data_IF_319956998874
#
_entry.id   IF_319956998874
#
_cell.length_a   1.000
_cell.length_b   1.000
_cell.length_c   1.000
_cell.angle_alpha   90.00
_cell.angle_beta   90.00
_cell.angle_gamma   90.00
#
_symmetry.space_group_name_H-M   'P 1'
#
loop_
_entity.id
_entity.type
_entity.pdbx_description
1 polymer ?
#
# COMPACT_ATOMS: atom_id res chain seq x y z
N UNK A 1 -22.25 -16.49 43.34
CA UNK A 1 -20.87 -16.15 43.15
C UNK A 1 -20.71 -16.20 41.52
N UNK A 2 -21.32 -15.19 40.79
CA UNK A 2 -20.83 -15.69 39.55
C UNK A 2 -19.91 -15.11 38.44
N UNK A 3 -18.90 -15.62 37.95
CA UNK A 3 -17.34 -15.25 37.30
C UNK A 3 -17.48 -14.63 35.89
N UNK A 4 -17.27 -13.32 36.09
CA UNK A 4 -17.44 -12.44 34.58
C UNK A 4 -16.42 -12.91 33.66
N UNK A 5 -16.64 -13.56 32.69
CA UNK A 5 -15.29 -13.96 31.11
C UNK A 5 -15.19 -12.51 31.12
N UNK A 6 -13.54 -11.98 31.01
CA UNK A 6 -12.68 -10.79 30.12
C UNK A 6 -12.58 -11.92 29.04
N UNK A 7 -13.13 -10.83 27.99
CA UNK A 7 -13.01 -10.73 26.72
C UNK A 7 -12.15 -9.74 26.72
N UNK A 8 -10.70 -10.68 26.20
CA UNK A 8 -9.84 -9.77 25.57
C UNK A 8 -9.55 -9.53 24.09
N UNK A 9 -10.26 -8.28 23.83
CA UNK A 9 -10.08 -7.74 22.50
C UNK A 9 -8.62 -7.52 21.69
N UNK A 10 -8.25 -8.15 20.94
CA UNK A 10 -6.44 -8.21 20.23
C UNK A 10 -6.97 -7.31 19.13
N UNK A 11 -6.53 -6.37 19.37
CA UNK A 11 -6.67 -5.28 18.63
C UNK A 11 -5.28 -4.97 18.12
N UNK A 12 -4.72 -5.18 16.73
CA UNK A 12 -3.25 -5.53 15.90
C UNK A 12 -3.08 -3.81 16.48
N UNK A 13 -1.97 -3.45 17.03
CA UNK A 13 -1.38 -2.09 17.02
C UNK A 13 -0.69 -2.19 16.25
N UNK A 14 -0.91 -1.19 14.93
CA UNK A 14 -0.47 -0.47 13.35
C UNK A 14 0.73 0.26 14.41
N UNK A 15 1.77 -0.03 14.15
CA UNK A 15 2.59 1.22 14.63
C UNK A 15 3.87 1.33 13.02
N UNK A 16 4.15 2.67 12.55
CA UNK A 16 5.06 2.51 11.78
C UNK A 16 4.44 4.14 10.75
N UNK A 17 4.65 5.13 10.51
CA UNK A 17 4.88 6.13 10.22
C UNK A 17 5.42 5.73 8.62
N UNK A 18 5.28 6.71 7.62
CA UNK A 18 5.54 5.75 6.12
C UNK A 18 6.60 7.46 5.52
N UNK A 19 7.31 7.24 4.90
CA UNK A 19 8.96 7.88 4.31
C UNK A 19 7.54 8.78 3.04
N UNK A 20 7.62 9.71 2.62
CA UNK A 20 7.18 10.47 1.32
C UNK A 20 7.32 9.84 0.45
N UNK A 21 6.42 9.61 -0.71
CA UNK A 21 6.76 9.40 -2.01
C UNK A 21 7.23 11.08 -2.62
N UNK A 22 8.66 10.83 -2.83
CA UNK A 22 9.06 11.94 -3.71
C UNK A 22 8.60 11.58 -5.15
N UNK A 23 7.84 12.33 -6.05
CA UNK A 23 6.95 12.41 -7.15
C UNK A 23 9.05 12.68 -7.95
N UNK A 24 8.91 11.95 -9.25
CA UNK A 24 10.41 12.21 -10.46
C UNK A 24 10.27 13.83 -10.54
N UNK A 25 11.24 14.25 -10.05
CA UNK A 25 11.44 15.80 -10.67
C UNK A 25 12.04 15.70 -12.20
N UNK A 26 11.37 16.71 -12.88
CA UNK A 26 11.39 16.94 -14.27
C UNK A 26 10.00 18.18 -15.37
N UNK A 27 11.31 19.11 -14.99
CA UNK A 27 10.38 20.37 -15.52
C UNK A 27 9.84 21.67 -14.44
N UNK A 28 10.51 22.51 -14.26
CA UNK A 28 10.35 24.00 -13.73
C UNK A 28 10.96 25.46 -14.97
N UNK A 29 9.98 25.48 -15.36
CA UNK A 29 10.08 27.01 -16.33
C UNK A 29 10.67 28.04 -15.60
N UNK A 30 11.21 29.17 -15.49
CA UNK A 30 11.40 30.50 -14.38
C UNK A 30 10.26 31.08 -14.63
N UNK A 31 10.75 32.17 -12.73
CA UNK A 31 9.88 32.72 -12.09
C UNK A 31 8.89 33.92 -12.87
N UNK A 32 7.94 34.42 -12.11
CA UNK A 32 7.30 35.47 -12.46
C UNK A 32 6.30 36.10 -11.19
N UNK A 33 6.25 36.61 -10.15
CA UNK A 33 5.55 36.63 -9.07
C UNK A 33 4.42 37.70 -8.93
N UNK A 34 3.54 36.75 -9.03
CA UNK A 34 1.62 36.69 -8.36
C UNK A 34 1.02 35.57 -7.55
N UNK A 35 0.18 36.63 -6.44
CA UNK A 35 -0.27 35.40 -5.39
C UNK A 35 -1.35 35.02 -5.98
N UNK A 36 -1.26 33.85 -6.46
CA UNK A 36 -2.35 32.89 -6.90
C UNK A 36 -2.39 31.70 -6.06
N UNK A 37 -3.75 31.74 -5.74
CA UNK A 37 -4.20 30.65 -4.64
C UNK A 37 -3.41 29.52 -5.96
N UNK A 38 -2.62 28.61 -5.36
CA UNK A 38 -2.22 27.20 -5.86
C UNK A 38 -3.30 26.09 -6.32
N UNK A 39 -4.02 26.52 -6.81
CA UNK A 39 -5.11 25.07 -7.35
C UNK A 39 -4.27 24.14 -7.81
N UNK A 40 -4.17 23.24 -6.49
CA UNK A 40 -3.62 22.05 -6.68
C UNK A 40 -4.05 21.05 -7.80
N UNK A 41 -3.79 20.58 -8.52
CA UNK A 41 -4.23 20.03 -9.66
C UNK A 41 -4.63 18.64 -8.56
N UNK A 42 -6.24 18.11 -9.01
CA UNK A 42 -6.77 17.05 -8.23
C UNK A 42 -6.62 15.95 -7.93
N UNK A 43 -5.59 15.35 -8.42
CA UNK A 43 -5.52 14.10 -8.70
C UNK A 43 -3.98 14.46 -7.45
N UNK A 44 -3.17 15.44 -7.82
CA UNK A 44 -2.56 15.74 -6.87
C UNK A 44 -2.31 15.79 -4.83
N UNK A 45 -4.39 16.30 -4.97
CA UNK A 45 -4.67 16.54 -3.81
C UNK A 45 -4.88 15.19 -3.45
N UNK A 46 -5.29 14.17 -4.08
CA UNK A 46 -6.25 13.01 -3.62
C UNK A 46 -4.44 11.88 -3.41
N UNK A 47 -4.10 12.45 -3.84
CA UNK A 47 -2.80 11.13 -3.50
C UNK A 47 -2.20 11.51 -2.19
N UNK A 48 -2.38 12.81 -2.02
CA UNK A 48 -2.06 13.37 -0.57
C UNK A 48 -2.53 12.37 0.57
N UNK A 49 -3.91 13.12 0.36
CA UNK A 49 -4.88 12.65 1.34
C UNK A 49 -4.98 11.62 1.29
N UNK A 50 -5.09 10.49 0.20
CA UNK A 50 -4.64 8.92 0.65
C UNK A 50 -3.24 8.62 1.45
N UNK A 51 -2.07 9.20 0.61
CA UNK A 51 -0.91 8.88 1.83
C UNK A 51 -1.31 9.00 3.51
N UNK A 52 -1.74 10.33 3.67
CA UNK A 52 -2.47 10.30 4.84
C UNK A 52 -3.28 9.02 5.49
N UNK A 53 -4.15 8.86 4.77
CA UNK A 53 -5.47 7.83 5.36
C UNK A 53 -4.79 6.58 5.15
N UNK A 54 -3.68 6.31 4.59
CA UNK A 54 -2.74 5.25 4.75
C UNK A 54 -2.10 4.89 6.39
N UNK A 55 -2.29 6.73 6.76
CA UNK A 55 -1.29 6.73 7.87
C UNK A 55 -2.50 7.02 9.08
N UNK A 56 -3.59 6.45 8.21
CA UNK A 56 -4.45 6.76 9.64
C UNK A 56 -5.58 7.48 10.00
N UNK A 57 -5.38 8.63 9.13
CA UNK A 57 -6.26 9.97 8.86
C UNK A 57 -7.77 9.67 8.11
N UNK A 58 -8.94 9.12 8.80
CA UNK A 58 -9.83 8.48 8.33
C UNK A 58 -10.89 9.62 7.30
N UNK A 59 -10.31 11.14 8.02
CA UNK A 59 -10.97 12.24 7.01
C UNK A 59 -10.78 12.25 5.90
N UNK A 60 -9.14 12.29 5.59
CA UNK A 60 -8.40 12.15 4.58
C UNK A 60 -8.70 11.07 3.37
N UNK A 61 -9.13 9.86 4.11
CA UNK A 61 -9.74 8.84 3.56
C UNK A 61 -10.63 8.96 2.69
N UNK A 62 -11.69 9.91 3.14
CA UNK A 62 -13.23 10.15 2.96
C UNK A 62 -12.76 10.85 1.89
N UNK A 63 -12.42 11.96 1.71
CA UNK A 63 -11.78 13.43 1.25
C UNK A 63 -10.92 12.94 -0.38
N UNK A 64 -10.12 12.14 -0.01
CA UNK A 64 -9.49 11.41 -1.02
C UNK A 64 -10.32 10.47 -2.21
N UNK A 65 -11.27 9.97 -1.79
CA UNK A 65 -12.29 8.72 -1.86
C UNK A 65 -13.05 9.76 -2.54
N UNK A 66 -13.41 10.40 -2.34
CA UNK A 66 -14.65 11.54 -3.13
C UNK A 66 -14.25 12.21 -4.63
N UNK A 67 -12.67 12.88 -4.14
CA UNK A 67 -11.92 13.29 -5.32
C UNK A 67 -11.91 12.21 -6.53
N UNK A 68 -11.11 11.29 -5.97
CA UNK A 68 -10.82 10.07 -7.18
C UNK A 68 -12.32 9.51 -7.71
N UNK A 69 -13.47 9.48 -6.44
CA UNK A 69 -14.26 9.21 -7.60
C UNK A 69 -15.22 9.81 -8.68
N UNK A 70 -14.58 11.44 -8.36
CA UNK A 70 -15.02 12.26 -9.47
C UNK A 70 -14.02 12.12 -10.69
N UNK A 71 -12.60 11.67 -10.45
CA UNK A 71 -12.27 11.46 -11.23
C UNK A 71 -12.13 10.22 -12.08
N UNK A 72 -12.26 9.31 -11.35
CA UNK A 72 -12.34 7.74 -11.81
C UNK A 72 -13.61 7.76 -13.11
N UNK A 73 -14.74 8.72 -12.63
CA UNK A 73 -15.73 8.71 -13.66
C UNK A 73 -15.27 9.12 -14.96
N UNK A 74 -14.06 9.67 -15.06
CA UNK A 74 -14.02 10.88 -16.33
C UNK A 74 -12.57 10.65 -16.77
N UNK A 75 -12.04 9.61 -16.11
CA UNK A 75 -10.68 9.33 -16.56
C UNK A 75 -10.13 8.14 -16.77
N UNK A 76 -9.48 7.20 -17.76
CA UNK A 76 -9.11 5.93 -17.80
C UNK A 76 -7.50 5.65 -18.01
N UNK A 77 -7.36 6.87 -17.00
CA UNK A 77 -5.59 6.96 -16.36
C UNK A 77 -5.78 5.72 -15.57
N UNK A 78 -4.69 4.73 -15.55
CA UNK A 78 -4.03 3.80 -14.74
C UNK A 78 -4.34 4.21 -13.05
N UNK A 79 -3.53 5.48 -12.91
CA UNK A 79 -2.77 6.25 -12.00
C UNK A 79 -4.26 6.30 -10.74
N UNK A 80 -5.54 7.15 -11.35
CA UNK A 80 -6.57 7.47 -11.21
C UNK A 80 -6.97 6.39 -10.51
N UNK A 81 -7.20 5.19 -11.56
CA UNK A 81 -8.27 4.15 -11.24
C UNK A 81 -7.50 3.88 -10.14
N UNK A 82 -6.29 3.21 -10.04
CA UNK A 82 -5.28 2.65 -8.87
C UNK A 82 -5.46 3.29 -7.40
N UNK A 83 -5.33 4.80 -7.59
CA UNK A 83 -5.56 5.06 -6.66
C UNK A 83 -7.10 5.09 -6.04
N UNK A 84 -8.11 5.49 -6.57
CA UNK A 84 -9.54 5.17 -6.38
C UNK A 84 -9.85 3.58 -6.04
N UNK A 85 -9.33 2.78 -6.57
CA UNK A 85 -9.74 1.34 -6.00
C UNK A 85 -9.05 1.12 -4.31
N UNK A 86 -7.81 1.60 -4.25
CA UNK A 86 -6.69 1.92 -3.20
C UNK A 86 -7.58 2.40 -2.31
N UNK A 87 -8.59 3.86 -2.41
CA UNK A 87 -8.99 4.78 -1.22
C UNK A 87 -10.39 4.12 -1.36
N UNK A 88 -10.73 3.13 -1.86
CA UNK A 88 -12.35 2.33 -1.76
C UNK A 88 -11.86 0.70 -0.74
N UNK A 89 -10.88 0.53 -0.74
CA UNK A 89 -10.28 -0.72 0.17
C UNK A 89 -9.91 0.23 1.44
N UNK A 90 -9.38 1.58 1.90
CA UNK A 90 -9.23 2.07 3.11
C UNK A 90 -10.52 2.40 3.33
N UNK A 91 -11.30 2.80 2.47
CA UNK A 91 -13.01 3.04 3.41
C UNK A 91 -13.62 2.19 3.91
N UNK A 92 -13.20 0.65 3.32
CA UNK A 92 -13.57 -0.30 3.75
C UNK A 92 -13.33 -0.70 5.74
N UNK A 93 -11.91 -0.07 5.81
CA UNK A 93 -11.49 -0.38 7.07
C UNK A 93 -11.78 0.61 8.26
N UNK A 94 -12.86 1.83 8.53
CA UNK A 94 -13.64 2.49 8.79
C UNK A 94 -14.87 2.41 9.05
N UNK A 95 -15.54 1.28 8.32
CA UNK A 95 -16.56 0.99 8.43
C UNK A 95 -17.37 0.28 9.74
N UNK A 96 -18.36 0.01 10.13
CA UNK A 96 -18.53 -0.72 11.38
C UNK A 96 -19.75 -1.75 11.34
N UNK A 97 -19.93 -1.71 9.73
CA UNK A 97 -20.82 -2.84 9.60
C UNK A 97 -19.69 -4.42 8.47
N UNK A 98 -19.61 -5.29 9.40
CA UNK A 98 -18.67 -6.28 8.31
C UNK A 98 -19.12 -6.50 7.18
N UNK A 99 -20.43 -6.44 6.60
CA UNK A 99 -20.73 -6.77 5.21
C UNK A 99 -20.31 -5.57 4.43
N UNK A 100 -20.71 -4.36 4.84
CA UNK A 100 -19.95 -3.31 4.32
C UNK A 100 -18.85 -2.87 3.87
N UNK A 101 -18.02 -3.49 4.82
CA UNK A 101 -16.92 -3.40 5.18
C UNK A 101 -16.12 -4.65 4.01
N UNK A 102 -16.63 -5.72 4.05
CA UNK A 102 -16.14 -6.86 3.02
C UNK A 102 -16.70 -6.50 2.01
N UNK A 103 -17.73 -5.54 1.20
CA UNK A 103 -18.10 -5.38 0.40
C UNK A 103 -17.24 -4.06 -0.52
N UNK A 104 -16.80 -3.06 0.43
CA UNK A 104 -16.25 -2.36 -0.33
C UNK A 104 -14.33 -2.47 -0.31
N UNK A 105 -13.89 -3.58 0.35
CA UNK A 105 -12.60 -4.06 -0.05
C UNK A 105 -12.44 -4.69 -1.26
N UNK A 106 -13.92 -5.91 -1.44
CA UNK A 106 -13.94 -6.68 -2.76
C UNK A 106 -14.52 -5.24 -3.61
N UNK A 107 -14.53 -4.08 -3.81
CA UNK A 107 -15.01 -2.98 -4.86
C UNK A 107 -13.65 -2.36 -4.89
N UNK A 108 -12.90 -2.51 -4.44
CA UNK A 108 -11.72 -2.13 -4.26
C UNK A 108 -10.28 -3.05 -4.82
N UNK A 109 -10.20 -4.06 -4.76
CA UNK A 109 -9.57 -5.06 -5.42
C UNK A 109 -10.16 -5.18 -6.58
N UNK A 110 -11.23 -5.42 -7.63
CA UNK A 110 -11.67 -5.36 -8.54
C UNK A 110 -11.00 -4.66 -9.19
N UNK A 111 -11.08 -3.13 -8.94
CA UNK A 111 -10.68 -1.79 -9.75
C UNK A 111 -9.16 -2.43 -9.72
N UNK A 112 -8.33 -2.85 -8.86
CA UNK A 112 -6.90 -2.73 -8.74
C UNK A 112 -6.81 -3.73 -9.89
N UNK A 113 -7.58 -4.96 -9.53
CA UNK A 113 -7.05 -6.39 -10.41
C UNK A 113 -7.45 -6.05 -12.16
N UNK A 114 -8.28 -5.04 -12.37
CA UNK A 114 -8.85 -4.86 -13.45
C UNK A 114 -7.33 -3.68 -14.01
N UNK A 115 -7.08 -2.71 -13.38
CA UNK A 115 -5.91 -2.09 -13.78
C UNK A 115 -4.57 -2.46 -14.03
N UNK A 116 -4.49 -3.39 -13.46
CA UNK A 116 -3.17 -4.03 -13.40
C UNK A 116 -3.17 -5.16 -14.31
N UNK A 117 -4.54 -5.60 -14.87
CA UNK A 117 -4.72 -6.99 -16.03
C UNK A 117 -4.53 -6.02 -17.32
N UNK A 118 -5.06 -4.76 -17.21
CA UNK A 118 -5.34 -4.02 -18.74
C UNK A 118 -3.89 -3.50 -18.37
N UNK A 119 -2.79 -2.65 -17.54
CA UNK A 119 -1.48 -2.26 -17.85
C UNK A 119 -0.50 -3.06 -16.56
N UNK A 120 -0.13 -3.93 -17.77
CA UNK A 120 0.68 -5.05 -16.43
C UNK A 120 2.14 -4.70 -15.91
N UNK A 121 2.71 -3.60 -17.01
CA UNK A 121 3.97 -2.76 -16.32
C UNK A 121 4.03 -1.32 -15.82
N UNK A 122 2.65 -1.15 -15.16
CA UNK A 122 2.53 0.34 -14.35
C UNK A 122 2.61 -0.26 -12.82
N UNK A 123 3.83 0.59 -12.98
CA UNK A 123 4.63 0.52 -11.72
C UNK A 123 3.82 0.69 -10.20
N UNK A 124 2.85 2.12 -10.57
CA UNK A 124 2.15 2.38 -9.33
C UNK A 124 1.06 1.90 -8.73
N UNK A 125 0.27 1.40 -10.00
CA UNK A 125 -0.69 0.35 -9.84
C UNK A 125 -0.08 -0.89 -9.55
N UNK A 126 0.74 -1.74 -9.51
CA UNK A 126 1.45 -2.80 -8.90
C UNK A 126 1.74 -2.57 -7.58
N UNK A 127 2.62 -1.32 -7.00
CA UNK A 127 2.79 -0.92 -5.64
C UNK A 127 1.57 -0.57 -4.98
N UNK A 128 0.37 0.05 -5.57
CA UNK A 128 -0.97 0.00 -4.81
C UNK A 128 -1.64 -1.65 -4.18
N UNK A 129 -1.68 -2.59 -4.98
CA UNK A 129 -1.90 -3.30 -5.49
C UNK A 129 -1.59 -4.56 -4.40
N UNK A 130 -0.10 -4.38 -4.30
CA UNK A 130 0.67 -5.39 -3.65
C UNK A 130 -0.02 -4.65 -2.06
N UNK A 131 0.46 -3.47 -2.03
CA UNK A 131 0.53 -2.86 -0.61
C UNK A 131 -1.15 -2.94 0.45
N UNK A 132 -2.33 -3.35 -0.73
CA UNK A 132 -3.86 -3.48 -0.18
C UNK A 132 -3.63 -4.64 0.07
N UNK A 133 -3.78 -5.65 -1.07
CA UNK A 133 -3.31 -7.12 -0.47
C UNK A 133 -2.57 -7.77 0.51
N UNK A 134 -1.51 -6.99 0.81
CA UNK A 134 -0.86 -7.94 1.61
C UNK A 134 -1.81 -7.36 2.97
N UNK A 135 -2.45 -6.00 3.10
CA UNK A 135 -2.97 -5.72 4.60
C UNK A 135 -4.19 -6.34 4.84
N UNK A 136 -4.56 -7.30 3.69
CA UNK A 136 -5.84 -7.67 4.11
C UNK A 136 -5.78 -9.55 4.62
N UNK A 137 -6.57 -9.61 5.43
CA UNK A 137 -6.72 -10.86 6.66
C UNK A 137 -6.81 -12.22 5.29
N UNK A 138 -5.64 -12.76 5.34
CA UNK A 138 -4.80 -14.14 4.40
C UNK A 138 -6.40 -15.01 4.52
N UNK A 139 -6.98 -15.20 5.22
CA UNK A 139 -8.11 -16.41 6.26
C UNK A 139 -8.86 -15.98 5.15
N UNK A 140 -9.24 -14.81 4.45
CA UNK A 140 -10.75 -14.26 4.18
C UNK A 140 -10.52 -13.78 2.82
N UNK A 141 -9.33 -13.33 2.33
CA UNK A 141 -9.22 -12.40 1.13
C UNK A 141 -8.30 -13.40 0.11
N UNK A 142 -7.24 -14.12 0.90
CA UNK A 142 -6.76 -14.94 0.07
C UNK A 142 -5.49 -14.32 -1.12
N UNK A 143 -5.35 -13.12 -0.76
CA UNK A 143 -4.19 -12.48 -1.73
C UNK A 143 -3.03 -11.74 -1.61
N UNK A 144 -2.37 -12.65 -0.69
CA UNK A 144 -1.07 -12.41 -0.29
C UNK A 144 -0.48 -12.98 -1.48
N UNK A 145 -0.75 -14.24 -2.43
CA UNK A 145 -0.40 -14.80 -3.80
C UNK A 145 -0.35 -13.76 -4.72
N UNK A 146 -1.22 -12.40 -5.00
CA UNK A 146 -1.00 -11.51 -5.66
C UNK A 146 -0.12 -10.48 -5.59
N UNK A 147 0.01 -10.20 -3.72
CA UNK A 147 0.96 -9.54 -3.46
C UNK A 147 1.89 -10.15 -3.36
N UNK A 148 2.87 -10.91 -3.46
CA UNK A 148 4.04 -11.82 -3.73
C UNK A 148 4.32 -11.67 -5.41
N UNK A 149 3.00 -11.63 -6.50
CA UNK A 149 3.32 -11.43 -7.62
C UNK A 149 3.91 -10.37 -8.17
N UNK A 150 3.41 -9.08 -7.08
CA UNK A 150 3.47 -7.71 -7.68
C UNK A 150 4.74 -7.55 -6.86
N UNK A 151 4.99 -7.48 -5.73
CA UNK A 151 6.21 -7.54 -5.09
C UNK A 151 7.88 -8.34 -5.47
N UNK A 152 7.67 -9.53 -6.67
CA UNK A 152 8.34 -10.31 -6.73
C UNK A 152 8.86 -9.31 -8.05
N UNK A 153 7.65 -8.82 -8.96
CA UNK A 153 7.67 -7.74 -10.28
C UNK A 153 8.89 -6.63 -9.90
N UNK A 154 8.24 -5.78 -8.34
CA UNK A 154 9.11 -4.31 -8.32
C UNK A 154 10.45 -4.80 -8.14
N UNK A 155 10.67 -5.84 -6.89
CA UNK A 155 11.92 -5.90 -6.75
C UNK A 155 12.85 -6.30 -8.05
N UNK A 156 12.36 -7.10 -9.10
CA UNK A 156 13.03 -7.53 -10.32
C UNK A 156 13.36 -6.34 -11.03
N UNK A 157 12.47 -5.12 -11.19
CA UNK A 157 12.15 -3.82 -11.56
C UNK A 157 13.35 -3.42 -11.15
N UNK A 158 13.48 -2.92 -9.58
CA UNK A 158 14.96 -2.48 -9.25
C UNK A 158 15.81 -2.92 -9.27
N UNK A 159 16.29 -4.00 -9.40
CA UNK A 159 17.57 -4.99 -9.92
C UNK A 159 18.02 -4.95 -11.02
N UNK A 160 16.98 -4.41 -12.61
CA UNK A 160 17.34 -4.07 -13.54
C UNK A 160 17.68 -2.22 -13.50
N UNK A 161 17.20 -1.92 -12.84
CA UNK A 161 16.92 -0.59 -12.87
C UNK A 161 17.01 0.31 -11.64
N UNK A 162 17.87 0.27 -10.68
CA UNK A 162 18.28 1.03 -9.36
C UNK A 162 17.95 2.41 -9.19
N UNK A 163 17.69 3.22 -10.78
CA UNK A 163 16.97 4.63 -10.34
C UNK A 163 15.68 4.71 -10.04
N UNK A 164 14.79 3.32 -10.76
CA UNK A 164 13.76 3.27 -10.57
C UNK A 164 12.78 4.04 -9.09
N UNK A 165 13.19 3.43 -8.10
CA UNK A 165 13.16 3.78 -6.92
C UNK A 165 14.36 4.49 -5.77
N UNK A 166 13.79 4.92 -4.82
CA UNK A 166 14.75 4.92 -3.45
C UNK A 166 15.09 3.61 -3.31
N UNK A 167 16.32 3.21 -2.41
CA UNK A 167 16.81 2.48 -2.11
C UNK A 167 15.95 1.75 -0.98
N UNK A 168 15.32 2.47 -0.14
CA UNK A 168 15.01 2.53 0.85
C UNK A 168 13.61 1.79 0.49
N UNK A 169 13.21 2.34 -0.37
CA UNK A 169 11.67 1.55 -0.88
C UNK A 169 11.50 0.15 -1.60
N UNK A 170 12.90 -0.29 -2.15
CA UNK A 170 13.99 -1.73 -2.42
C UNK A 170 13.76 -2.56 -0.94
N UNK A 171 14.52 -2.13 0.20
CA UNK A 171 14.44 -2.78 0.89
C UNK A 171 12.69 -3.07 1.95
N UNK A 172 12.14 -2.09 1.66
CA UNK A 172 10.53 -2.32 2.17
C UNK A 172 10.24 -3.44 1.51
N UNK A 173 9.77 -3.50 -0.24
CA UNK A 173 9.65 -4.05 -1.24
C UNK A 173 9.87 -6.10 -0.28
N UNK A 174 11.60 -5.84 -0.30
CA UNK A 174 12.03 -7.54 0.21
C UNK A 174 11.14 -7.72 1.67
N UNK A 175 11.06 -6.88 2.83
CA UNK A 175 10.55 -6.95 3.74
C UNK A 175 9.16 -7.30 3.40
N UNK A 176 8.35 -6.84 2.79
CA UNK A 176 6.99 -7.08 2.56
C UNK A 176 6.52 -8.62 1.74
N UNK A 177 7.48 -8.71 0.88
CA UNK A 177 7.33 -9.85 0.49
C UNK A 177 8.04 -11.35 1.40
N UNK A 178 8.64 -11.05 2.03
CA UNK A 178 8.86 -12.03 3.22
C UNK A 178 7.67 -11.92 3.97
N UNK A 179 7.13 -10.95 4.37
CA UNK A 179 5.93 -11.19 5.44
C UNK A 179 4.81 -11.51 4.53
N UNK A 180 4.52 -11.34 3.13
CA UNK A 180 3.66 -12.27 1.99
C UNK A 180 3.57 -13.78 2.18
N UNK A 181 5.14 -14.08 2.04
CA UNK A 181 5.03 -15.58 2.13
C UNK A 181 5.04 -15.85 3.57
N UNK A 182 5.50 -15.04 4.43
CA UNK A 182 5.17 -16.28 5.77
C UNK A 182 3.89 -15.73 5.82
N UNK A 183 2.41 -15.13 5.85
CA UNK A 183 1.21 -15.15 5.26
C UNK A 183 0.84 -16.15 5.23
N UNK A 184 1.52 -16.86 3.83
CA UNK A 184 0.55 -18.16 3.33
C UNK A 184 2.10 -19.20 4.35
N UNK A 185 2.45 -19.41 5.08
CA UNK A 185 2.78 -20.31 5.61
C UNK A 185 4.06 -21.08 4.58
N UNK A 186 4.49 -20.27 3.68
CA UNK A 186 5.74 -20.44 3.70
C UNK A 186 7.00 -19.73 3.94
N UNK A 187 7.82 -20.17 5.44
CA UNK A 187 8.42 -19.98 6.33
C UNK A 187 9.42 -19.94 5.53
N UNK A 188 9.89 -20.58 4.62
CA UNK A 188 11.39 -20.95 4.25
C UNK A 188 11.81 -20.46 3.40
N UNK A 189 10.86 -19.58 2.59
CA UNK A 189 10.76 -18.41 1.06
C UNK A 189 10.80 -17.07 1.79
N UNK A 190 10.11 -16.59 2.85
CA UNK A 190 10.36 -15.97 4.09
C UNK A 190 11.76 -15.70 4.27
N UNK A 191 12.02 -16.41 5.11
CA UNK A 191 13.24 -16.48 5.48
C UNK A 191 14.57 -16.17 4.22
N UNK A 192 14.64 -17.24 3.17
CA UNK A 192 15.45 -16.44 1.92
C UNK A 192 15.26 -15.21 1.37
N UNK A 193 13.90 -14.74 1.55
CA UNK A 193 13.76 -13.28 1.14
C UNK A 193 14.64 -12.15 2.20
N UNK A 194 14.17 -12.25 3.49
CA UNK A 194 14.56 -11.80 4.77
C UNK A 194 16.02 -11.68 4.57
N UNK A 195 16.41 -13.47 4.66
CA UNK A 195 18.56 -13.09 4.15
C UNK A 195 18.63 -11.88 3.39
N UNK A 196 18.42 -12.00 1.68
CA UNK A 196 18.38 -11.23 0.99
C UNK A 196 17.94 -9.74 1.28
N UNK A 197 17.45 -9.27 2.15
CA UNK A 197 16.97 -7.77 2.73
C UNK A 197 18.49 -7.85 3.81
N UNK A 198 19.06 -8.56 4.65
CA UNK A 198 19.26 -7.90 5.46
C UNK A 198 21.19 -8.64 4.89
N UNK A 199 21.44 -8.60 3.99
CA UNK A 199 22.51 -8.99 2.91
C UNK A 199 22.24 -7.52 2.34
N UNK A 200 21.69 -6.69 2.07
CA UNK A 200 21.04 -5.20 1.02
C UNK A 200 20.97 -4.13 2.03
N UNK A 201 21.20 -4.25 3.09
CA UNK A 201 20.98 -3.15 4.07
C UNK A 201 21.52 -3.22 5.29
N UNK A 202 21.95 -2.23 5.73
CA UNK A 202 22.61 -1.94 7.22
C UNK A 202 21.73 -1.50 8.30
N UNK A 203 20.35 -1.06 7.85
CA UNK A 203 19.72 -0.54 8.69
C UNK A 203 19.23 -1.12 9.76
N UNK A 204 19.27 -1.22 10.77
CA UNK A 204 19.10 -1.92 12.03
C UNK A 204 17.23 -1.76 12.31
N UNK A 205 16.23 -1.00 11.81
CA UNK A 205 15.35 -1.01 11.07
C UNK A 205 14.78 -2.70 11.19
N UNK A 206 15.20 -2.84 10.19
CA UNK A 206 14.71 -3.93 9.02
C UNK A 206 15.14 -5.13 9.89
N UNK A 207 16.54 -5.33 10.48
CA UNK A 207 16.98 -6.33 11.58
C UNK A 207 16.17 -6.66 12.99
N UNK A 208 15.46 -5.50 13.35
CA UNK A 208 14.27 -5.60 14.61
C UNK A 208 12.98 -6.31 13.76
N UNK A 209 12.89 -5.52 12.95
CA UNK A 209 11.24 -6.01 12.13
C UNK A 209 11.29 -8.06 11.37
N UNK A 210 12.76 -7.94 10.69
CA UNK A 210 12.83 -9.63 10.79
C UNK A 210 12.57 -10.19 11.82
N UNK A 211 13.36 -10.17 12.75
CA UNK A 211 13.53 -10.95 14.14
C UNK A 211 12.34 -10.95 14.79
N UNK A 212 11.42 -10.14 15.05
CA UNK A 212 10.15 -9.71 15.37
C UNK A 212 9.49 -10.74 14.42
N UNK A 213 9.92 -11.24 13.12
CA UNK A 213 8.68 -11.58 12.21
C UNK A 213 9.29 -13.62 12.46
N UNK A 214 10.33 -13.55 13.08
CA UNK A 214 10.34 -14.98 12.90
C UNK A 214 10.48 -15.44 14.60
N UNK A 215 9.86 -14.30 15.19
CA UNK A 215 9.71 -14.76 16.70
C UNK A 215 8.56 -15.38 16.99
N UNK A 216 7.53 -15.09 15.77
CA UNK A 216 5.76 -15.25 15.95
C UNK A 216 5.68 -16.60 14.84
#
# INVERSE_FOLDING_TARGET
>A
MSRKHRHTSLQPRSSWAFIPNQVPRGLTPPSSIDEKQEHKDPLSEAIELHDAGVKGDKSAVIRAHQILSDLHSSSSDPLVQSYYGSATCLLARDKKDPNEQFSKALQGLKVLDEVVKNHPDHIQSRILRSQVCLRLPEQYFHRNRVAVDDLTYLASRFEQDPALFQQEFYWKILYDLGTAHKNMSKVNEAKSIWAKLLSVTSDGKYRRLVERELKQ
#
